data_IF_218473724377
#
_entry.id   IF_218473724377
#
_cell.length_a   1.000
_cell.length_b   1.000
_cell.length_c   1.000
_cell.angle_alpha   90.00
_cell.angle_beta   90.00
_cell.angle_gamma   90.00
#
_symmetry.space_group_name_H-M   'P 1'
#
loop_
_entity.id
_entity.type
_entity.pdbx_description
1 polymer ?
#
# COMPACT_ATOMS: atom_id res chain seq x y z
N UNK A 1 -24.80 -17.02 -4.68
CA UNK A 1 -24.53 -15.71 -3.72
C UNK A 1 -23.49 -15.11 -3.32
N UNK A 2 -23.66 -13.86 -4.02
CA UNK A 2 -22.16 -12.96 -3.79
C UNK A 2 -21.54 -12.95 -2.77
N UNK A 3 -19.97 -13.01 -2.29
CA UNK A 3 -20.00 -12.67 -0.59
C UNK A 3 -18.80 -11.54 -0.88
N UNK A 4 -18.62 -11.08 0.38
CA UNK A 4 -17.24 -10.03 0.21
C UNK A 4 -16.73 -10.64 1.99
N UNK A 5 -15.57 -10.25 1.95
CA UNK A 5 -14.87 -10.63 3.44
C UNK A 5 -14.55 -8.93 3.99
N UNK A 6 -14.71 -9.53 5.24
CA UNK A 6 -13.97 -7.95 5.81
C UNK A 6 -13.05 -8.52 7.23
N UNK A 7 -11.93 -8.42 7.24
CA UNK A 7 -11.07 -8.67 9.02
C UNK A 7 -10.62 -8.11 9.46
N UNK A 8 -9.56 -7.77 10.28
CA UNK A 8 -8.89 -6.85 10.88
C UNK A 8 -9.98 -6.63 12.22
N UNK A 9 -9.65 -5.19 12.35
CA UNK A 9 -9.57 -4.37 13.99
C UNK A 9 -11.48 -3.82 13.20
N UNK A 10 -12.36 -4.77 13.04
CA UNK A 10 -13.84 -4.67 13.58
C UNK A 10 -13.92 -5.50 14.44
N UNK A 11 -15.80 -5.23 14.41
CA UNK A 11 -16.21 -6.18 16.08
C UNK A 11 -17.11 -7.43 15.24
N UNK A 12 -17.25 -7.50 14.23
CA UNK A 12 -17.50 -8.69 13.86
C UNK A 12 -16.82 -9.30 12.21
N UNK A 13 -15.52 -9.63 12.33
CA UNK A 13 -15.48 -9.84 11.33
C UNK A 13 -15.82 -11.52 10.58
N UNK A 14 -15.95 -11.74 9.39
CA UNK A 14 -16.18 -12.72 8.54
C UNK A 14 -16.51 -12.72 7.17
N UNK A 15 -17.40 -13.68 6.32
CA UNK A 15 -17.95 -13.50 5.23
C UNK A 15 -19.11 -13.07 5.56
N UNK A 16 -19.19 -11.87 4.52
CA UNK A 16 -20.74 -11.48 4.40
C UNK A 16 -21.35 -11.56 2.51
N UNK A 17 -22.68 -12.47 2.99
CA UNK A 17 -23.80 -12.24 1.58
C UNK A 17 -23.59 -10.43 1.42
N UNK A 18 -23.47 -10.59 -0.21
CA UNK A 18 -23.77 -9.13 -0.50
C UNK A 18 -25.78 -9.17 -0.79
N UNK A 19 -25.70 -7.77 -0.19
CA UNK A 19 -27.68 -8.12 0.16
C UNK A 19 -28.10 -7.45 -1.93
N UNK A 20 -27.24 -6.67 -2.16
CA UNK A 20 -27.50 -6.03 -3.56
C UNK A 20 -26.25 -5.84 -4.43
N UNK A 21 -26.57 -5.67 -5.79
CA UNK A 21 -25.06 -5.17 -6.47
C UNK A 21 -24.89 -3.91 -5.96
N UNK A 22 -25.13 -3.18 -5.51
CA UNK A 22 -24.62 -1.67 -5.47
C UNK A 22 -23.98 -1.88 -3.78
N UNK A 23 -24.23 -2.57 -3.25
CA UNK A 23 -23.26 -2.62 -1.90
C UNK A 23 -22.39 -2.29 -1.60
N UNK A 24 -22.00 -1.03 -0.99
CA UNK A 24 -21.08 -0.22 -0.75
C UNK A 24 -20.06 -0.63 0.17
N UNK A 25 -18.88 -0.12 0.37
CA UNK A 25 -17.88 -0.32 1.60
C UNK A 25 -18.24 -0.18 2.99
N UNK A 26 -19.29 1.29 3.21
CA UNK A 26 -19.62 1.86 4.20
C UNK A 26 -20.96 0.65 5.03
N UNK A 27 -21.91 0.18 3.73
CA UNK A 27 -22.51 -0.54 4.39
C UNK A 27 -21.87 -2.24 4.56
N UNK A 28 -21.30 -2.43 4.30
CA UNK A 28 -20.11 -3.94 5.08
C UNK A 28 -19.80 -3.50 6.35
N UNK A 29 -19.00 -2.45 6.44
CA UNK A 29 -18.64 -2.42 7.74
C UNK A 29 -19.84 -1.65 9.00
N UNK A 30 -20.54 -1.62 8.41
CA UNK A 30 -21.73 -1.56 9.21
C UNK A 30 -22.56 -2.63 9.81
N UNK A 31 -23.05 -3.79 8.27
CA UNK A 31 -23.51 -4.73 8.75
C UNK A 31 -22.08 -5.54 9.74
N UNK A 32 -20.97 -5.42 9.53
CA UNK A 32 -20.01 -6.35 10.36
C UNK A 32 -19.80 -5.50 11.86
N UNK A 33 -20.74 -4.67 12.20
CA UNK A 33 -20.84 -3.96 13.88
C UNK A 33 -19.57 -2.56 13.46
N UNK A 34 -19.19 -1.87 12.97
CA UNK A 34 -18.27 -1.05 13.17
C UNK A 34 -16.91 -1.48 13.24
N UNK A 35 -15.78 -0.40 13.01
CA UNK A 35 -14.56 -0.51 13.53
C UNK A 35 -14.37 -0.20 14.75
N UNK A 36 -13.35 -1.44 15.55
CA UNK A 36 -13.26 -1.43 16.85
C UNK A 36 -12.17 -0.11 17.30
N UNK A 37 -11.95 0.49 18.60
CA UNK A 37 -11.71 1.50 18.90
C UNK A 37 -9.92 1.41 18.75
N UNK A 38 -9.44 -0.01 18.14
CA UNK A 38 -7.97 0.06 17.91
C UNK A 38 -7.70 0.19 16.19
N UNK A 39 -8.65 0.17 15.63
CA UNK A 39 -8.66 0.15 14.50
C UNK A 39 -7.92 1.42 13.62
N UNK A 40 -7.48 1.04 12.19
CA UNK A 40 -6.63 2.54 11.75
C UNK A 40 -7.01 2.45 10.33
N UNK A 41 -8.04 3.15 10.41
CA UNK A 41 -9.23 3.43 9.30
C UNK A 41 -8.39 3.76 7.81
N UNK A 42 -7.41 4.66 8.24
CA UNK A 42 -6.21 5.12 7.13
C UNK A 42 -5.50 4.42 6.32
N UNK A 43 -5.44 3.31 7.09
CA UNK A 43 -4.22 2.19 7.02
C UNK A 43 -5.31 0.59 6.10
N UNK A 44 -6.60 0.88 5.72
CA UNK A 44 -7.92 -0.10 5.76
C UNK A 44 -6.89 -0.61 4.08
N UNK A 45 -7.34 -1.37 3.60
CA UNK A 45 -6.85 -1.53 2.32
C UNK A 45 -7.95 -2.44 1.75
N UNK A 46 -8.58 -2.66 0.51
CA UNK A 46 -9.18 -3.50 0.20
C UNK A 46 -8.62 -4.28 -0.95
N UNK A 47 -8.56 -5.75 -1.14
CA UNK A 47 -8.21 -6.60 -2.01
C UNK A 47 -8.84 -7.01 -2.67
N UNK A 48 -9.36 -7.20 -4.24
CA UNK A 48 -10.37 -7.37 -4.84
C UNK A 48 -9.42 -8.42 -6.39
N UNK A 49 -10.72 -9.17 -6.65
CA UNK A 49 -10.25 -10.37 -7.51
C UNK A 49 -10.03 -10.00 -9.19
N UNK A 50 -8.98 -9.81 -9.88
CA UNK A 50 -8.80 -9.59 -11.26
C UNK A 50 -10.14 -10.01 -11.95
N UNK A 51 -10.73 -9.56 -12.84
CA UNK A 51 -11.62 -9.63 -13.99
C UNK A 51 -10.37 -10.33 -15.27
N UNK A 52 -10.78 -11.06 -16.13
CA UNK A 52 -10.11 -11.25 -17.14
C UNK A 52 -9.46 -10.41 -17.98
N UNK A 53 -10.49 -9.06 -18.04
CA UNK A 53 -9.88 -7.72 -18.70
C UNK A 53 -9.08 -7.25 -17.70
N UNK A 54 -9.12 -6.88 -16.55
CA UNK A 54 -7.79 -6.52 -15.99
C UNK A 54 -6.54 -7.11 -16.17
N UNK A 55 -6.60 -9.04 -15.49
CA UNK A 55 -5.37 -9.45 -15.71
C UNK A 55 -4.89 -9.11 -17.38
N UNK A 56 -5.52 -9.52 -18.78
CA UNK A 56 -5.14 -8.97 -19.95
C UNK A 56 -4.46 -7.97 -19.45
N UNK A 57 -4.75 -6.43 -19.09
CA UNK A 57 -3.96 -5.50 -19.39
C UNK A 57 -3.10 -4.91 -18.15
N UNK A 58 -2.68 -6.17 -17.39
CA UNK A 58 -1.82 -6.05 -16.33
C UNK A 58 -1.03 -6.88 -17.41
N UNK A 59 -1.23 -7.80 -17.78
CA UNK A 59 -0.18 -8.84 -19.20
C UNK A 59 0.40 -7.94 -20.21
N UNK A 60 -0.52 -7.20 -20.44
CA UNK A 60 -0.26 -5.62 -21.86
C UNK A 60 0.76 -4.75 -21.36
N UNK A 61 0.40 -4.43 -20.08
CA UNK A 61 1.45 -3.29 -19.37
C UNK A 61 2.79 -4.33 -18.68
N UNK A 62 2.88 -5.11 -18.29
CA UNK A 62 4.07 -6.01 -17.68
C UNK A 62 4.78 -6.14 -19.02
N UNK A 63 4.06 -6.65 -20.45
CA UNK A 63 5.22 -6.86 -21.89
C UNK A 63 5.53 -5.29 -22.14
N UNK A 64 4.91 -4.09 -22.08
CA UNK A 64 5.78 -2.95 -22.61
C UNK A 64 6.67 -2.63 -21.57
N UNK A 65 6.64 -3.25 -20.12
CA UNK A 65 7.82 -3.00 -19.56
C UNK A 65 9.10 -3.63 -19.87
N UNK A 66 8.67 -4.97 -19.84
CA UNK A 66 9.55 -5.81 -20.55
C UNK A 66 10.62 -5.60 -21.68
N UNK A 67 9.86 -5.05 -22.67
CA UNK A 67 10.63 -4.24 -23.86
C UNK A 67 11.34 -3.04 -23.55
N UNK A 68 11.02 -2.39 -22.23
CA UNK A 68 11.82 -1.18 -21.80
C UNK A 68 13.00 -1.65 -20.50
N UNK A 69 12.40 -2.31 -20.11
CA UNK A 69 13.48 -2.55 -18.88
C UNK A 69 14.58 -4.00 -18.87
N UNK A 70 13.70 -5.16 -19.54
CA UNK A 70 14.63 -6.34 -19.55
C UNK A 70 13.26 -7.13 -19.23
N UNK A 71 13.32 -8.79 -19.17
CA UNK A 71 12.81 -9.78 -18.19
C UNK A 71 13.14 -10.00 -17.42
N UNK A 72 15.01 -10.03 -17.61
CA UNK A 72 15.27 -10.12 -15.74
C UNK A 72 15.20 -8.91 -15.15
N UNK A 73 15.47 -7.93 -15.27
CA UNK A 73 15.00 -6.97 -14.49
C UNK A 73 13.27 -7.29 -13.51
N UNK A 74 12.29 -7.56 -14.55
CA UNK A 74 11.02 -7.33 -14.11
C UNK A 74 11.34 -8.96 -12.89
N UNK A 75 11.62 -10.04 -13.15
CA UNK A 75 11.78 -11.03 -12.53
C UNK A 75 12.29 -10.69 -11.28
N UNK A 76 13.27 -10.18 -10.95
CA UNK A 76 13.78 -9.38 -10.00
C UNK A 76 12.91 -8.34 -9.20
N UNK A 77 12.50 -7.62 -10.01
CA UNK A 77 11.35 -7.03 -8.95
C UNK A 77 9.98 -7.71 -9.00
N UNK A 78 10.17 -8.95 -8.98
CA UNK A 78 8.78 -9.80 -8.60
C UNK A 78 7.57 -9.59 -9.43
N UNK A 79 7.74 -8.61 -10.57
CA UNK A 79 6.26 -8.27 -11.32
C UNK A 79 5.35 -9.69 -12.10
N UNK A 80 4.72 -9.61 -11.25
CA UNK A 80 3.82 -10.91 -11.85
C UNK A 80 2.23 -10.74 -12.59
N UNK A 81 1.74 -11.77 -13.88
CA UNK A 81 0.38 -10.57 -13.08
C UNK A 81 -0.63 -11.54 -11.85
N UNK A 82 -1.12 -11.33 -11.23
CA UNK A 82 -1.56 -11.84 -9.67
C UNK A 82 -3.60 -11.59 -10.04
N UNK A 83 -3.51 -12.78 -9.26
CA UNK A 83 -5.24 -13.33 -9.24
C UNK A 83 -5.73 -11.85 -8.88
N UNK A 84 -5.24 -11.26 -7.63
CA UNK A 84 -5.70 -10.07 -6.72
C UNK A 84 -5.12 -8.91 -7.22
N UNK A 85 -5.47 -8.01 -7.03
CA UNK A 85 -4.78 -6.24 -7.06
C UNK A 85 -5.36 -5.43 -5.30
N UNK A 86 -4.48 -4.28 -4.90
CA UNK A 86 -5.20 -3.45 -4.22
C UNK A 86 -5.57 -2.67 -4.49
N UNK A 87 -6.75 -2.34 -4.39
CA UNK A 87 -7.74 -1.10 -4.64
C UNK A 87 -7.23 0.08 -2.69
N UNK A 88 -6.60 1.24 -3.94
CA UNK A 88 -6.40 1.92 -1.90
C UNK A 88 -7.82 2.46 -2.36
N UNK A 89 -8.39 2.48 -1.13
CA UNK A 89 -9.21 3.02 -0.21
C UNK A 89 -9.34 4.13 0.82
N UNK A 90 -10.15 5.02 0.93
CA UNK A 90 -9.74 6.04 1.95
C UNK A 90 -11.22 5.51 3.04
N UNK A 91 -11.59 4.40 3.69
CA UNK A 91 -12.32 4.39 4.93
C UNK A 91 -12.72 5.34 5.65
N UNK A 92 -11.96 6.15 5.96
CA UNK A 92 -12.43 7.30 6.89
C UNK A 92 -13.49 8.40 6.38
N UNK A 93 -12.95 8.46 5.11
CA UNK A 93 -13.59 9.41 4.27
C UNK A 93 -15.19 8.72 3.59
N UNK A 94 -15.18 7.45 3.23
CA UNK A 94 -16.22 6.49 3.19
C UNK A 94 -17.41 6.74 4.13
N UNK A 95 -16.89 6.41 5.36
CA UNK A 95 -17.60 6.49 6.56
C UNK A 95 -18.39 7.30 7.06
N UNK A 96 -17.27 8.82 6.80
CA UNK A 96 -17.92 9.66 7.11
C UNK A 96 -18.87 10.24 6.09
N UNK A 97 -18.79 10.30 5.16
CA UNK A 97 -19.58 10.77 3.76
C UNK A 97 -20.52 8.97 2.83
N UNK A 98 -21.51 8.48 3.42
CA UNK A 98 -21.38 6.88 2.64
C UNK A 98 -21.96 7.51 1.34
N UNK A 99 -22.00 6.99 0.42
CA UNK A 99 -22.49 7.06 -1.20
C UNK A 99 -21.45 8.16 -1.68
N UNK A 100 -20.24 9.05 -1.13
CA UNK A 100 -20.05 9.30 -1.65
C UNK A 100 -18.89 8.42 -3.10
N UNK A 101 -17.57 9.27 -3.43
CA UNK A 101 -16.51 8.41 -4.19
C UNK A 101 -15.51 7.79 -3.58
N UNK A 102 -15.79 8.19 -2.25
CA UNK A 102 -14.92 7.49 -1.53
C UNK A 102 -15.33 6.14 -0.77
N UNK A 103 -16.60 6.05 -1.00
CA UNK A 103 -17.73 4.92 -0.36
C UNK A 103 -17.98 3.58 -1.79
N UNK A 104 -16.77 2.92 -2.17
CA UNK A 104 -16.66 2.54 -3.31
C UNK A 104 -17.89 1.11 -3.22
N UNK A 105 -18.58 0.58 -4.21
CA UNK A 105 -18.85 -0.48 -4.71
C UNK A 105 -18.51 -1.86 -4.83
N UNK A 106 -18.62 -2.40 -4.10
CA UNK A 106 -18.07 -3.83 -3.25
C UNK A 106 -18.40 -4.61 -5.04
N UNK A 107 -17.28 -5.61 -4.88
CA UNK A 107 -17.58 -6.74 -6.00
C UNK A 107 -17.44 -8.08 -5.14
N UNK A 108 -18.06 -9.13 -6.00
CA UNK A 108 -17.75 -10.84 -5.48
C UNK A 108 -16.40 -10.71 -5.63
N UNK A 109 -15.90 -11.44 -3.63
CA UNK A 109 -14.52 -11.49 -3.83
C UNK A 109 -13.57 -10.88 -3.39
N UNK A 110 -14.48 -9.71 -2.89
CA UNK A 110 -13.77 -8.37 -2.40
C UNK A 110 -13.15 -8.48 -0.75
N UNK A 111 -12.02 -8.49 -0.43
CA UNK A 111 -11.40 -8.44 0.99
C UNK A 111 -11.17 -7.10 1.38
N UNK A 112 -11.75 -6.83 2.87
CA UNK A 112 -11.71 -5.29 3.28
C UNK A 112 -11.13 -5.50 4.28
N UNK A 113 -9.50 -5.37 4.51
CA UNK A 113 -8.76 -5.58 5.73
C UNK A 113 -8.24 -4.26 6.87
N UNK A 114 -8.98 -4.31 7.83
CA UNK A 114 -8.86 -3.16 8.32
C UNK A 114 -7.13 -3.38 9.57
N UNK A 115 -6.57 -2.81 8.94
CA UNK A 115 -5.33 -3.00 10.40
C UNK A 115 -5.52 -2.01 11.59
N UNK A 116 -4.64 -2.36 12.68
CA UNK A 116 -4.74 -2.23 13.86
C UNK A 116 -3.25 -0.75 14.13
N UNK A 117 -3.83 0.11 14.51
CA UNK A 117 -2.46 1.46 14.89
C UNK A 117 -1.80 1.07 15.41
N UNK A 118 -0.61 0.55 14.90
CA UNK A 118 0.17 0.33 15.57
C UNK A 118 1.64 1.16 16.14
N UNK A 119 1.39 2.47 15.66
CA UNK A 119 2.06 3.49 16.01
C UNK A 119 3.29 3.67 15.70
N UNK A 120 4.02 3.19 15.15
CA UNK A 120 5.22 2.91 14.55
C UNK A 120 5.60 3.23 12.56
N UNK A 121 7.08 3.62 12.43
CA UNK A 121 7.24 4.04 11.10
C UNK A 121 8.52 3.07 10.61
N UNK A 122 8.07 2.19 9.84
CA UNK A 122 9.16 1.24 9.39
C UNK A 122 10.56 2.13 8.73
N UNK A 123 11.23 1.81 8.43
CA UNK A 123 12.35 2.45 7.44
C UNK A 123 13.03 1.48 6.93
N UNK A 124 13.20 1.58 5.52
CA UNK A 124 13.82 0.53 4.47
C UNK A 124 14.37 1.07 3.41
N UNK A 125 15.10 0.39 2.63
CA UNK A 125 15.55 0.62 1.46
C UNK A 125 17.21 1.00 1.72
N UNK A 126 17.82 2.41 1.36
CA UNK A 126 18.99 2.53 0.85
C UNK A 126 19.46 3.51 2.32
N UNK A 127 19.19 2.96 3.60
CA UNK A 127 19.55 3.55 4.92
C UNK A 127 20.63 2.19 5.43
N UNK A 128 21.33 2.67 6.58
CA UNK A 128 22.35 1.56 7.24
C UNK A 128 21.90 0.49 8.05
N UNK A 129 20.52 0.89 8.27
CA UNK A 129 19.82 -0.59 9.08
C UNK A 129 18.36 -0.49 8.90
N UNK A 130 17.77 -1.00 8.20
CA UNK A 130 16.64 -1.01 8.36
C UNK A 130 16.00 -1.29 9.50
N UNK A 131 14.81 -0.65 9.20
CA UNK A 131 14.50 -1.04 11.31
C UNK A 131 13.20 0.03 10.85
N UNK A 132 12.35 -0.44 12.33
CA UNK A 132 10.50 0.05 12.92
C UNK A 132 10.74 0.40 14.08
N UNK A 133 10.40 2.12 14.17
CA UNK A 133 10.69 2.94 15.37
C UNK A 133 8.96 3.50 15.58
N UNK A 134 9.03 3.94 16.79
CA UNK A 134 7.79 5.00 17.07
C UNK A 134 7.74 5.73 16.55
N UNK A 135 6.50 5.96 15.80
CA UNK A 135 5.71 7.41 15.05
C UNK A 135 6.09 8.42 16.54
N UNK A 136 6.35 9.57 16.13
CA UNK A 136 6.45 10.82 16.59
C UNK A 136 5.66 12.17 15.76
N UNK A 137 4.43 12.42 16.00
CA UNK A 137 4.14 13.39 15.24
C UNK A 137 4.89 14.31 15.36
N UNK A 138 5.02 15.14 13.81
CA UNK A 138 5.31 16.11 13.60
C UNK A 138 7.09 15.87 13.53
N UNK A 139 7.97 15.09 13.58
CA UNK A 139 8.78 14.72 13.41
C UNK A 139 9.09 14.37 11.66
N UNK A 140 10.15 14.78 10.85
CA UNK A 140 10.51 14.80 9.74
C UNK A 140 11.10 13.56 9.00
N UNK A 141 11.06 12.87 7.89
CA UNK A 141 11.58 11.86 7.28
C UNK A 141 13.08 11.50 7.80
N UNK A 142 13.69 13.06 7.56
CA UNK A 142 15.49 12.78 7.86
C UNK A 142 15.37 12.29 9.39
N UNK A 143 14.96 13.07 9.95
CA UNK A 143 14.70 12.10 11.36
C UNK A 143 14.14 10.62 12.06
N UNK A 144 13.56 10.10 10.63
CA UNK A 144 13.66 8.69 10.58
C UNK A 144 14.85 7.56 10.17
N UNK A 145 15.10 8.52 9.19
CA UNK A 145 16.10 7.89 8.43
C UNK A 145 17.42 7.84 9.19
N UNK A 146 17.57 8.62 10.19
CA UNK A 146 18.87 9.20 11.24
C UNK A 146 18.37 7.73 12.28
N UNK A 147 17.07 7.40 12.88
CA UNK A 147 16.93 6.12 13.66
C UNK A 147 17.09 5.02 12.78
N UNK A 148 17.38 4.73 11.43
CA UNK A 148 17.96 3.60 10.98
C UNK A 148 19.96 4.26 10.46
N UNK A 149 20.53 4.78 11.44
CA UNK A 149 21.81 5.21 11.16
C UNK A 149 22.12 6.16 10.12
N UNK A 150 21.13 6.75 9.99
CA UNK A 150 21.18 8.04 8.22
C UNK A 150 20.87 6.46 6.98
N UNK A 151 21.69 7.39 5.82
CA UNK A 151 21.66 7.23 4.84
C UNK A 151 22.76 6.03 4.38
N UNK A 152 23.07 4.94 3.65
CA UNK A 152 23.64 4.09 2.74
C UNK A 152 24.37 4.84 1.99
N UNK A 153 25.89 4.29 1.78
CA UNK A 153 26.82 5.10 0.93
C UNK A 153 26.87 5.32 -0.64
N UNK A 154 25.39 4.42 -1.21
CA UNK A 154 24.44 4.69 -2.74
C UNK A 154 23.52 4.84 -2.30
N UNK A 155 22.84 5.22 -1.51
CA UNK A 155 21.42 6.29 -1.40
C UNK A 155 21.39 7.36 -2.09
N UNK A 156 20.32 7.57 -2.90
CA UNK A 156 19.62 8.99 -3.50
C UNK A 156 18.91 9.62 -2.84
N UNK A 157 19.52 10.56 -2.08
CA UNK A 157 18.66 11.67 -0.52
C UNK A 157 17.45 12.31 -1.52
N UNK A 158 17.04 12.24 -2.87
CA UNK A 158 16.34 13.29 -3.59
C UNK A 158 15.44 12.08 -3.76
N UNK A 159 15.78 10.94 -3.59
CA UNK A 159 14.21 9.93 -4.16
C UNK A 159 13.55 9.14 -2.97
N UNK A 160 13.49 9.63 -2.17
CA UNK A 160 12.28 9.26 -0.83
C UNK A 160 10.69 9.14 -1.35
N UNK A 161 9.98 7.90 -0.36
CA UNK A 161 8.87 7.52 -0.83
C UNK A 161 8.51 7.03 0.09
N UNK A 162 6.65 7.25 0.80
CA UNK A 162 6.17 6.50 1.72
C UNK A 162 5.45 5.73 1.26
N UNK A 163 5.30 4.71 1.49
CA UNK A 163 4.00 3.31 1.44
C UNK A 163 3.21 3.69 2.70
N UNK A 164 2.02 3.98 2.49
CA UNK A 164 0.83 3.58 3.60
C UNK A 164 0.57 2.24 3.64
N UNK A 165 -0.44 2.23 4.78
CA UNK A 165 -0.68 0.71 5.18
C UNK A 165 -1.81 0.66 3.86
N UNK A 166 -2.37 1.41 3.49
CA UNK A 166 -3.84 1.12 2.43
C UNK A 166 -2.86 0.46 1.40
N UNK A 167 -1.70 0.78 0.46
CA UNK A 167 -0.55 0.56 -0.49
C UNK A 167 -0.14 1.64 -1.33
N UNK A 168 -0.91 3.07 -1.04
CA UNK A 168 -0.81 3.75 -1.62
C UNK A 168 0.82 4.49 -1.06
N UNK A 169 1.29 5.05 -2.48
CA UNK A 169 2.85 5.21 -2.15
C UNK A 169 3.26 6.77 -3.05
N UNK A 170 3.73 7.20 -2.28
CA UNK A 170 3.78 9.05 -2.02
C UNK A 170 5.14 9.34 -2.33
N UNK A 171 5.76 10.39 -3.28
CA UNK A 171 6.76 10.88 -3.22
C UNK A 171 7.45 12.28 -2.15
N UNK A 172 8.15 12.03 -1.39
CA UNK A 172 8.87 12.93 -0.50
C UNK A 172 8.16 14.25 -0.98
N UNK A 173 7.57 15.18 0.03
CA UNK A 173 7.51 16.84 -0.81
C UNK A 173 8.24 17.28 0.59
N UNK A 174 9.16 18.33 0.14
CA UNK A 174 9.95 18.60 1.48
C UNK A 174 10.26 18.16 2.43
N UNK A 175 10.13 18.34 3.21
CA UNK A 175 10.78 17.72 4.74
C UNK A 175 10.03 16.22 5.19
N UNK A 176 8.72 16.28 4.30
CA UNK A 176 7.78 14.79 4.59
C UNK A 176 7.14 14.88 5.32
N UNK A 177 6.91 16.14 6.87
CA UNK A 177 6.62 15.80 8.17
C UNK A 177 4.95 15.61 8.26
N UNK A 178 4.41 16.51 6.71
CA UNK A 178 2.89 16.36 7.39
C UNK A 178 2.45 14.97 6.11
N UNK A 179 3.54 14.50 5.86
CA UNK A 179 3.25 12.86 4.91
C UNK A 179 3.30 11.56 5.57
N UNK A 180 3.89 11.94 6.80
CA UNK A 180 4.36 10.57 7.70
C UNK A 180 3.11 10.47 8.35
N UNK A 181 2.68 9.51 8.69
CA UNK A 181 1.74 8.72 9.32
C UNK A 181 1.85 7.51 9.87
N UNK A 182 1.45 7.04 11.26
CA UNK A 182 1.50 6.04 11.69
C UNK A 182 1.32 4.29 10.52
N UNK A 183 2.03 3.64 11.40
CA UNK A 183 1.92 2.51 10.32
C UNK A 183 2.67 2.77 8.66
N UNK A 184 3.29 3.79 8.30
CA UNK A 184 3.86 4.45 7.28
C UNK A 184 5.42 3.62 6.75
N UNK A 185 5.62 3.13 5.88
CA UNK A 185 6.96 2.75 5.49
C UNK A 185 8.16 3.92 4.94
N UNK A 186 8.94 4.09 5.47
CA UNK A 186 9.46 5.29 4.03
C UNK A 186 10.38 4.27 3.51
N UNK A 187 10.81 4.81 2.41
CA UNK A 187 12.07 3.87 1.64
C UNK A 187 12.53 4.92 0.89
N UNK A 188 14.24 4.92 0.51
CA UNK A 188 15.03 5.40 0.15
C UNK A 188 15.68 4.42 -1.16
N UNK A 189 16.35 5.13 -2.09
CA UNK A 189 16.25 4.18 -3.23
C UNK A 189 17.60 4.40 -3.40
N UNK A 190 18.75 3.80 -3.77
CA UNK A 190 20.09 3.02 -4.45
C UNK A 190 19.41 3.31 -5.67
N UNK A 191 20.65 4.02 -6.55
CA UNK A 191 21.06 3.85 -7.77
C UNK A 191 21.49 2.37 -8.21
N UNK A 192 20.80 1.83 -8.51
CA UNK A 192 21.12 0.69 -9.62
C UNK A 192 21.99 1.30 -10.76
N UNK A 193 23.27 0.74 -10.51
CA UNK A 193 23.94 1.12 -11.74
C UNK A 193 23.70 -0.24 -12.57
N UNK A 194 23.29 0.21 -13.56
CA UNK A 194 23.67 -0.84 -14.77
C UNK A 194 25.13 -1.33 -14.44
N UNK A 195 25.33 -2.81 -14.71
CA UNK A 195 26.06 -3.26 -15.11
C UNK A 195 26.93 -2.79 -15.94
N UNK A 196 27.84 -1.85 -16.67
CA UNK A 196 28.78 -1.77 -17.09
C UNK A 196 29.46 -3.23 -17.24
N UNK A 197 29.10 -4.22 -18.48
CA UNK A 197 29.84 -5.29 -18.77
C UNK A 197 31.17 -4.30 -19.41
N UNK A 198 32.17 -4.63 -18.73
CA UNK A 198 33.28 -4.22 -19.00
C UNK A 198 33.61 -5.44 -19.62
N UNK A 199 33.69 -5.47 -21.08
CA UNK A 199 33.93 -5.66 -22.83
C UNK A 199 35.32 -5.03 -22.83
N UNK A 200 36.83 -5.46 -21.93
CA UNK A 200 37.41 -4.99 -22.76
C UNK A 200 38.84 -6.33 -22.58
N UNK A 201 38.61 -7.03 -23.60
CA UNK A 201 40.16 -8.15 -23.90
C UNK A 201 39.67 -8.55 -25.52
#
# INVERSE_FOLDING_TARGET
QQNVVIDGEILFGGNYAMTNREERLSDLVNKAGGPTSLAYLRGAKLTRVASAGEKKRMGDVIRLMSRQLGEAMLDSLGVRVEDTFTVGIDLEKALANPGSTADIVLREGDVVSIPKNNNTVTINGAVMVPNTVSYMKGKDIDYYINQAGGYSENAKKSKKFIVYMNGQVTKVKGSGKKQIEPGCETVSYTHLRAHETCADL
#
